data_IF_076626441747
#
_entry.id   IF_076626441747
#
_cell.length_a   1.000
_cell.length_b   1.000
_cell.length_c   1.000
_cell.angle_alpha   90.00
_cell.angle_beta   90.00
_cell.angle_gamma   90.00
#
_symmetry.space_group_name_H-M   'P 1'
#
loop_
_entity.id
_entity.type
_entity.pdbx_description
1 polymer ?
#
# COMPACT_ATOMS: atom_id res chain seq x y z
N UNK A 1 -2.67 -8.96 -2.04
CA UNK A 1 -2.18 -8.09 -2.76
C UNK A 1 -0.98 -6.98 -1.65
N UNK A 2 -0.38 -6.20 -2.54
CA UNK A 2 0.90 -5.65 -1.44
C UNK A 2 0.54 -4.40 -2.06
N UNK A 3 0.48 -3.19 -0.97
CA UNK A 3 0.71 -1.69 -1.43
C UNK A 3 2.31 -1.71 -0.91
N UNK A 4 3.42 -1.23 -2.04
CA UNK A 4 4.65 -0.69 -2.07
C UNK A 4 4.74 0.81 -2.34
N UNK A 5 5.70 1.52 -1.41
CA UNK A 5 5.94 2.65 -1.48
C UNK A 5 6.54 3.11 -0.29
N UNK A 6 7.54 4.44 -0.20
CA UNK A 6 7.91 4.92 0.80
C UNK A 6 6.47 5.78 1.39
N UNK A 7 7.30 6.25 2.47
CA UNK A 7 6.11 6.93 3.51
C UNK A 7 5.62 8.24 2.74
N UNK A 8 4.27 8.64 2.88
CA UNK A 8 3.34 9.67 2.63
C UNK A 8 2.87 9.63 0.88
N UNK A 9 3.53 8.39 0.25
CA UNK A 9 3.02 8.21 -1.34
C UNK A 9 1.23 7.53 -1.39
N UNK A 10 0.63 7.93 -0.37
CA UNK A 10 -0.93 7.65 -0.31
C UNK A 10 -1.22 6.08 -0.29
N UNK A 11 -0.78 5.29 0.41
CA UNK A 11 -0.79 3.54 0.48
C UNK A 11 -2.47 3.92 1.96
N UNK A 12 -2.34 4.14 2.80
CA UNK A 12 -3.45 4.00 3.62
C UNK A 12 -4.71 4.76 3.10
N UNK A 13 -4.39 5.95 1.96
CA UNK A 13 -5.93 6.55 1.70
C UNK A 13 -6.36 5.67 1.05
N UNK A 14 -5.32 4.77 -0.31
CA UNK A 14 -5.86 3.62 -1.26
C UNK A 14 -6.69 2.30 -0.04
N UNK A 15 -5.73 2.10 1.10
CA UNK A 15 -6.68 1.30 1.83
C UNK A 15 -8.00 1.67 2.61
N UNK A 16 -8.14 3.02 2.92
CA UNK A 16 -9.72 3.91 3.02
C UNK A 16 -10.42 3.65 2.22
N UNK A 17 -10.15 3.85 0.95
CA UNK A 17 -10.80 4.07 -0.32
C UNK A 17 -10.98 2.44 -0.49
N UNK A 18 -10.45 1.39 -0.44
CA UNK A 18 -11.09 0.00 -0.53
C UNK A 18 -11.97 -0.60 0.36
N UNK A 19 -11.44 0.08 2.24
CA UNK A 19 -12.34 -0.39 3.01
C UNK A 19 -13.92 0.34 3.09
N UNK A 20 -14.18 1.11 2.58
CA UNK A 20 -15.07 1.77 2.24
C UNK A 20 -15.92 1.17 1.12
N UNK A 21 -15.52 0.98 0.15
CA UNK A 21 -15.66 0.40 -1.14
C UNK A 21 -16.05 -1.48 -0.78
N UNK A 22 -15.87 -1.57 0.62
CA UNK A 22 -15.83 -3.06 0.87
C UNK A 22 -16.98 -3.42 1.90
N UNK A 23 -17.29 -1.88 3.16
CA UNK A 23 -18.43 -2.07 3.89
C UNK A 23 -19.57 -1.43 3.38
N UNK A 24 -19.48 -0.93 2.79
CA UNK A 24 -20.80 -0.02 1.80
C UNK A 24 -22.15 -1.27 1.78
N UNK A 25 -23.40 -1.06 1.51
CA UNK A 25 -24.24 -1.82 1.23
C UNK A 25 -24.11 -1.91 -0.21
N UNK A 26 -24.64 -3.03 -1.10
CA UNK A 26 -24.14 -3.31 -2.23
C UNK A 26 -25.57 -1.81 -3.24
N UNK A 27 -26.70 -1.50 -2.29
CA UNK A 27 -27.00 -0.73 -3.18
C UNK A 27 -26.86 1.08 -3.22
N UNK A 28 -25.57 0.74 -2.62
CA UNK A 28 -24.88 2.05 -2.62
C UNK A 28 -23.00 1.99 -3.05
N UNK A 29 -23.43 1.11 -4.28
CA UNK A 29 -22.03 0.34 -5.13
C UNK A 29 -21.01 -0.04 -4.14
N UNK A 30 -21.18 -0.92 -2.78
CA UNK A 30 -20.41 -1.23 -2.16
C UNK A 30 -20.61 -2.66 -1.94
N UNK A 31 -19.86 -3.57 -1.48
CA UNK A 31 -19.86 -5.11 -1.62
C UNK A 31 -20.34 -5.91 -0.15
N UNK A 32 -20.70 -5.10 0.43
CA UNK A 32 -21.18 -5.22 1.99
C UNK A 32 -20.49 -6.27 2.32
N UNK A 33 -19.13 -6.36 2.37
CA UNK A 33 -18.15 -7.36 3.01
C UNK A 33 -17.69 -6.54 4.40
N UNK A 34 -17.27 -7.77 5.33
CA UNK A 34 -17.07 -7.06 6.85
C UNK A 34 -15.41 -7.28 6.35
N UNK A 35 -14.71 -6.46 6.84
CA UNK A 35 -13.28 -5.98 6.76
C UNK A 35 -12.57 -6.18 8.15
N UNK A 36 -11.37 -6.56 8.65
CA UNK A 36 -10.14 -7.26 9.39
C UNK A 36 -9.05 -6.37 8.79
N UNK A 37 -9.03 -5.21 9.90
CA UNK A 37 -7.90 -4.59 10.02
C UNK A 37 -6.79 -4.47 11.08
N UNK A 38 -6.07 -4.98 10.80
CA UNK A 38 -4.47 -5.15 11.39
C UNK A 38 -3.72 -3.96 11.60
N UNK A 39 -3.62 -2.90 12.51
CA UNK A 39 -2.86 -2.00 12.43
C UNK A 39 -1.85 -2.22 13.24
N UNK A 40 -0.50 -1.86 12.71
CA UNK A 40 0.49 -1.98 13.35
C UNK A 40 1.50 -1.01 14.12
N UNK A 41 1.02 -0.09 13.45
CA UNK A 41 1.78 1.53 13.56
C UNK A 41 0.79 2.55 14.12
N UNK A 42 -0.26 2.14 14.79
CA UNK A 42 -1.46 2.69 15.71
C UNK A 42 -2.05 4.27 14.64
N UNK A 43 -1.38 4.24 13.52
CA UNK A 43 -1.83 5.15 12.50
C UNK A 43 -3.31 5.06 11.82
N UNK A 44 -4.28 4.47 12.02
CA UNK A 44 -5.60 3.99 11.45
C UNK A 44 -6.26 5.37 12.13
N UNK A 45 -6.81 6.09 11.05
CA UNK A 45 -7.90 7.52 11.16
C UNK A 45 -9.62 7.02 10.81
N UNK A 46 -9.85 6.36 11.63
CA UNK A 46 -11.45 6.84 12.08
C UNK A 46 -11.99 7.85 11.00
N UNK A 47 -12.04 9.09 12.10
CA UNK A 47 -12.88 10.45 11.03
C UNK A 47 -12.08 10.27 9.90
N UNK A 48 -11.21 9.90 9.30
CA UNK A 48 -10.49 10.23 7.87
C UNK A 48 -11.58 9.24 6.97
N UNK A 49 -11.68 7.92 7.42
CA UNK A 49 -12.37 7.15 6.81
C UNK A 49 -14.01 7.32 7.10
N UNK A 50 -14.53 8.04 8.23
CA UNK A 50 -15.95 8.20 8.42
C UNK A 50 -15.98 9.31 7.40
N UNK A 51 -15.12 10.80 6.87
CA UNK A 51 -15.04 11.33 5.81
C UNK A 51 -15.50 11.03 4.48
N UNK A 52 -14.73 10.38 4.20
CA UNK A 52 -14.37 9.53 2.92
C UNK A 52 -16.01 9.24 2.26
N UNK A 53 -16.27 8.00 3.64
CA UNK A 53 -18.00 6.75 3.67
C UNK A 53 -19.19 8.10 3.52
N UNK A 54 -18.52 9.29 4.15
CA UNK A 54 -20.07 10.38 4.06
C UNK A 54 -19.92 11.07 2.65
N UNK A 55 -18.84 11.36 1.98
CA UNK A 55 -18.55 11.65 0.65
C UNK A 55 -19.10 11.21 -0.26
N UNK A 56 -18.52 9.52 -0.07
CA UNK A 56 -19.64 8.30 -1.54
C UNK A 56 -20.96 8.22 -1.13
N UNK A 57 -21.54 8.46 -0.07
CA UNK A 57 -22.94 8.42 0.29
C UNK A 57 -23.58 9.73 -0.56
N UNK A 58 -23.00 10.97 -0.02
CA UNK A 58 -23.39 12.22 -0.80
C UNK A 58 -23.49 12.07 -2.57
N UNK A 59 -22.55 11.60 -2.55
CA UNK A 59 -22.46 11.56 -4.15
C UNK A 59 -23.03 10.66 -5.03
N UNK A 60 -23.81 9.55 -4.33
CA UNK A 60 -24.19 8.74 -5.21
C UNK A 60 -26.62 9.31 -4.79
N UNK A 61 -26.44 9.86 -4.05
CA UNK A 61 -27.42 10.93 -3.59
C UNK A 61 -28.30 12.26 -4.03
N UNK A 62 -26.44 12.54 -4.72
CA UNK A 62 -26.69 13.26 -6.44
C UNK A 62 -27.16 12.94 -7.14
N UNK A 63 -26.78 11.61 -7.96
CA UNK A 63 -27.38 11.11 -9.01
C UNK A 63 -28.39 11.42 -9.33
N UNK A 64 -29.29 11.76 -9.71
CA UNK A 64 -31.08 12.31 -9.99
C UNK A 64 -31.66 10.88 -10.99
N UNK A 65 -32.32 9.82 -9.56
CA UNK A 65 -32.92 9.12 -9.70
C UNK A 65 -34.63 9.77 -9.81
N UNK A 66 -34.83 9.84 -11.05
CA UNK A 66 -36.36 10.30 -11.61
C UNK A 66 -37.26 9.81 -10.69
N UNK A 67 -37.99 10.34 -9.68
CA UNK A 67 -39.15 10.43 -8.74
C UNK A 67 -38.47 10.47 -7.26
N UNK A 68 -38.61 11.70 -6.87
CA UNK A 68 -38.64 11.88 -5.66
C UNK A 68 -38.80 13.20 -5.47
N UNK A 69 -40.12 13.40 -4.52
CA UNK A 69 -40.62 14.68 -3.86
C UNK A 69 -39.46 15.54 -3.16
N UNK A 70 -39.12 16.73 -2.68
CA UNK A 70 -37.86 17.23 -1.53
C UNK A 70 -38.91 16.93 0.17
N UNK A 71 -37.86 16.32 0.37
CA UNK A 71 -38.31 15.89 1.85
C UNK A 71 -37.56 16.92 2.98
N UNK A 72 -38.12 17.32 3.85
CA UNK A 72 -37.82 17.82 4.48
C UNK A 72 -36.22 17.47 5.63
N UNK A 73 -35.36 18.53 5.53
CA UNK A 73 -33.82 18.42 5.85
C UNK A 73 -33.58 17.58 7.14
N UNK A 74 -34.38 16.96 7.75
CA UNK A 74 -33.59 16.65 9.06
C UNK A 74 -33.72 14.95 9.30
N UNK A 75 -34.85 14.50 8.12
CA UNK A 75 -34.97 12.71 8.25
C UNK A 75 -33.44 12.14 7.12
N UNK A 76 -33.33 13.35 6.30
CA UNK A 76 -31.83 13.01 5.43
C UNK A 76 -30.78 12.69 6.18
N UNK A 77 -30.55 13.39 7.13
CA UNK A 77 -29.26 13.78 7.66
C UNK A 77 -29.23 12.42 9.37
N UNK A 78 -30.56 12.25 9.45
CA UNK A 78 -30.43 11.14 10.81
C UNK A 78 -30.35 9.86 9.97
N UNK A 79 -30.87 9.31 8.64
CA UNK A 79 -30.70 8.05 8.07
C UNK A 79 -29.40 7.90 6.97
N UNK A 80 -28.73 9.08 7.02
CA UNK A 80 -27.10 9.31 6.79
C UNK A 80 -26.32 8.97 8.34
N UNK A 81 -26.28 9.01 9.03
CA UNK A 81 -25.68 9.00 10.44
C UNK A 81 -25.72 7.59 11.02
N UNK A 82 -27.00 7.11 10.53
CA UNK A 82 -27.62 5.54 10.83
C UNK A 82 -26.96 4.43 9.71
N UNK A 83 -26.55 5.26 8.83
CA UNK A 83 -25.99 4.30 7.29
C UNK A 83 -24.24 4.14 7.80
N UNK A 84 -24.40 5.39 8.16
CA UNK A 84 -22.85 5.15 8.74
C UNK A 84 -22.23 4.21 9.80
N UNK A 85 -23.09 4.42 10.73
CA UNK A 85 -23.12 3.19 11.62
C UNK A 85 -22.96 1.88 11.20
N UNK A 86 -23.88 1.42 10.80
CA UNK A 86 -24.29 0.15 10.02
C UNK A 86 -22.85 0.08 9.47
N UNK A 87 -22.24 0.65 8.51
CA UNK A 87 -21.40 0.72 7.79
C UNK A 87 -19.70 0.30 8.58
N UNK A 88 -19.64 1.01 9.70
CA UNK A 88 -18.86 1.26 10.30
C UNK A 88 -18.84 -0.44 11.28
N UNK A 89 -19.92 -0.86 11.77
CA UNK A 89 -20.06 -2.26 12.05
C UNK A 89 -19.95 -3.35 11.34
N UNK A 90 -19.34 -3.25 10.21
CA UNK A 90 -18.89 -3.98 9.44
C UNK A 90 -17.42 -4.14 9.10
N UNK A 91 -16.34 -3.29 10.20
CA UNK A 91 -15.19 -3.52 10.61
C UNK A 91 -14.48 -3.20 11.54
N UNK A 92 -13.59 -3.91 11.78
CA UNK A 92 -13.31 -4.81 12.84
C UNK A 92 -11.48 -3.88 13.27
N UNK A 93 -10.86 -3.48 14.07
CA UNK A 93 -9.63 -3.02 13.94
C UNK A 93 -9.11 -3.80 15.38
N UNK A 94 -7.94 -4.07 14.71
CA UNK A 94 -6.58 -5.22 15.67
C UNK A 94 -5.41 -4.08 16.01
N UNK A 95 -4.81 -4.07 16.96
CA UNK A 95 -3.62 -3.66 16.94
C UNK A 95 -2.55 -4.61 17.31
N UNK A 96 -1.36 -4.58 16.84
CA UNK A 96 -0.23 -5.62 17.38
C UNK A 96 1.08 -4.58 17.24
N UNK A 97 1.61 -4.59 18.37
CA UNK A 97 3.00 -3.71 18.79
C UNK A 97 3.87 -4.64 18.31
N UNK A 98 4.12 -6.23 18.10
CA UNK A 98 4.99 -6.59 17.72
C UNK A 98 5.07 -8.10 16.56
N UNK A 99 5.81 -7.99 15.97
CA UNK A 99 5.98 -8.94 15.31
C UNK A 99 5.49 -10.76 15.89
N UNK A 100 6.00 -10.84 17.29
CA UNK A 100 4.98 -11.95 18.04
C UNK A 100 3.62 -11.73 18.71
N UNK A 101 2.90 -10.72 18.56
CA UNK A 101 1.74 -10.09 18.93
C UNK A 101 0.72 -10.42 17.34
N UNK A 102 1.52 -9.55 16.43
CA UNK A 102 0.97 -9.82 15.12
C UNK A 102 0.63 -11.41 14.70
N UNK A 103 1.85 -12.46 15.27
CA UNK A 103 1.54 -13.78 14.78
C UNK A 103 0.31 -14.25 15.69
N UNK A 104 0.02 -13.99 16.84
CA UNK A 104 -0.91 -14.40 18.30
C UNK A 104 -2.22 -14.13 17.63
N UNK A 105 -2.29 -12.95 17.16
CA UNK A 105 -3.37 -11.94 16.21
C UNK A 105 -4.06 -13.07 14.99
N UNK A 106 -3.02 -12.95 14.18
CA UNK A 106 -3.46 -14.08 12.96
C UNK A 106 -4.39 -15.39 13.37
N UNK A 107 -3.49 -15.62 14.07
CA UNK A 107 -3.69 -17.24 14.96
C UNK A 107 -5.06 -17.22 15.66
N UNK A 108 -5.79 -15.86 16.42
CA UNK A 108 -6.68 -15.68 16.85
C UNK A 108 -7.83 -15.30 15.97
N UNK A 109 -7.80 -14.55 14.60
CA UNK A 109 -8.57 -14.45 13.80
C UNK A 109 -9.16 -15.64 13.12
N UNK A 110 -8.49 -17.03 13.31
CA UNK A 110 -8.67 -17.81 12.76
C UNK A 110 -10.71 -18.60 13.32
N UNK A 111 -10.72 -18.73 14.28
CA UNK A 111 -11.61 -18.64 14.70
C UNK A 111 -12.61 -17.27 14.34
N UNK A 112 -12.12 -16.07 13.85
CA UNK A 112 -13.23 -14.97 13.73
C UNK A 112 -13.95 -15.42 12.17
N UNK A 113 -12.94 -15.69 11.10
CA UNK A 113 -13.00 -16.07 9.80
C UNK A 113 -14.09 -17.70 9.33
N UNK A 114 -13.52 -18.18 10.85
CA UNK A 114 -14.72 -19.76 10.99
C UNK A 114 -15.73 -19.50 10.95
N UNK A 115 -16.34 -18.56 11.98
CA UNK A 115 -18.05 -18.21 12.29
C UNK A 115 -18.34 -17.14 11.44
N UNK A 116 -17.67 -16.28 10.87
CA UNK A 116 -18.16 -15.00 10.18
C UNK A 116 -17.86 -15.33 7.91
N UNK A 117 -18.53 -15.74 7.95
CA UNK A 117 -18.44 -15.93 6.24
C UNK A 117 -18.67 -14.53 5.42
N UNK A 118 -19.15 -13.81 6.53
CA UNK A 118 -19.43 -12.42 5.26
C UNK A 118 -18.05 -11.66 5.72
N UNK A 119 -16.69 -11.84 6.50
CA UNK A 119 -15.74 -11.26 6.82
C UNK A 119 -14.49 -12.02 5.42
N UNK A 120 -14.58 -11.29 4.61
CA UNK A 120 -13.85 -11.42 3.39
C UNK A 120 -12.44 -10.60 3.05
N UNK A 121 -12.62 -9.70 3.83
CA UNK A 121 -10.91 -8.99 3.65
C UNK A 121 -10.18 -8.89 4.59
N UNK A 122 -8.87 -9.06 5.18
CA UNK A 122 -8.01 -8.64 5.90
C UNK A 122 -7.00 -7.91 5.62
N UNK A 123 -7.24 -6.92 6.26
CA UNK A 123 -5.75 -5.69 5.73
C UNK A 123 -4.57 -5.24 7.07
N UNK A 124 -3.66 -5.43 6.54
CA UNK A 124 -2.56 -5.40 7.47
C UNK A 124 -1.35 -4.16 7.13
N UNK A 125 -1.35 -2.94 7.55
CA UNK A 125 -0.64 -2.14 7.84
C UNK A 125 -0.11 -1.49 9.09
N UNK A 126 1.64 -1.84 9.36
CA UNK A 126 2.06 -2.72 7.62
C UNK A 126 2.62 -4.34 7.98
N UNK A 127 2.58 -4.44 6.86
CA UNK A 127 3.39 -6.36 7.28
C UNK A 127 4.86 -5.97 7.86
N UNK A 128 5.70 -5.09 7.39
CA UNK A 128 7.25 -4.45 7.16
C UNK A 128 7.10 -3.81 8.54
N UNK A 129 6.55 -3.32 9.45
CA UNK A 129 6.35 -2.29 10.80
C UNK A 129 7.80 -2.87 11.45
N UNK A 130 7.85 -4.47 11.96
CA UNK A 130 8.62 -4.77 12.74
C UNK A 130 9.79 -5.20 12.03
N UNK A 131 9.90 -4.99 10.75
CA UNK A 131 11.10 -5.80 10.33
C UNK A 131 12.48 -5.23 10.73
N UNK A 132 13.31 -4.23 11.55
CA UNK A 132 13.79 -3.61 11.74
C UNK A 132 14.14 -3.90 13.63
N UNK A 133 13.06 -4.27 14.36
CA UNK A 133 13.02 -4.70 15.69
C UNK A 133 13.46 -6.11 15.38
N UNK A 134 12.79 -6.85 14.27
CA UNK A 134 13.11 -8.57 14.37
C UNK A 134 14.83 -8.41 13.95
N UNK A 135 15.34 -7.93 12.78
CA UNK A 135 16.29 -7.85 12.19
C UNK A 135 17.62 -7.43 13.77
N UNK A 136 16.73 -6.69 14.21
CA UNK A 136 17.93 -6.14 15.80
C UNK A 136 18.13 -7.77 16.52
N UNK A 137 16.64 -8.36 16.78
CA UNK A 137 16.51 -9.04 17.93
C UNK A 137 17.53 -10.49 17.27
N UNK A 138 17.41 -10.45 16.14
CA UNK A 138 17.86 -11.90 15.57
C UNK A 138 19.13 -12.14 15.20
N UNK A 139 19.74 -11.00 15.80
CA UNK A 139 21.80 -11.17 15.69
C UNK A 139 21.78 -11.51 14.09
N UNK A 140 22.75 -11.76 13.89
CA UNK A 140 23.89 -12.35 12.96
C UNK A 140 22.84 -13.33 11.50
N UNK A 141 21.89 -13.94 12.55
CA UNK A 141 21.18 -15.07 11.52
C UNK A 141 19.71 -15.08 10.83
N UNK A 142 19.60 -14.19 9.94
CA UNK A 142 18.28 -14.51 8.83
C UNK A 142 17.65 -15.61 9.16
N UNK A 143 17.51 -16.59 9.63
CA UNK A 143 15.94 -17.39 9.79
C UNK A 143 15.96 -16.93 11.13
N UNK A 144 16.43 -16.22 12.12
CA UNK A 144 15.97 -16.10 13.46
C UNK A 144 15.30 -14.21 13.04
N UNK A 145 15.75 -13.69 12.11
CA UNK A 145 15.17 -12.63 12.10
C UNK A 145 13.97 -12.30 11.30
N UNK A 146 14.15 -13.48 10.30
CA UNK A 146 12.44 -13.69 9.34
C UNK A 146 11.64 -14.69 10.23
N UNK A 147 11.66 -15.21 11.63
CA UNK A 147 10.84 -16.04 11.89
C UNK A 147 9.58 -16.06 12.15
N UNK A 148 9.18 -14.90 13.26
CA UNK A 148 8.01 -14.59 12.83
C UNK A 148 7.25 -14.12 11.62
N UNK A 149 7.75 -13.40 11.15
CA UNK A 149 7.43 -13.23 9.59
C UNK A 149 6.82 -14.10 8.44
N UNK A 150 7.91 -15.32 8.54
CA UNK A 150 7.73 -16.94 8.00
C UNK A 150 6.52 -17.21 8.39
N UNK A 151 5.91 -17.29 9.88
CA UNK A 151 4.74 -18.20 10.26
C UNK A 151 3.53 -17.18 10.07
N UNK A 152 4.06 -15.35 9.98
CA UNK A 152 3.05 -15.09 9.95
C UNK A 152 2.15 -15.32 8.53
N UNK A 153 3.11 -15.16 7.14
CA UNK A 153 2.99 -15.60 6.04
C UNK A 153 2.34 -17.05 6.00
N UNK A 154 2.85 -17.75 6.31
CA UNK A 154 2.41 -19.45 6.12
C UNK A 154 1.04 -19.34 6.92
N UNK A 155 0.84 -18.66 7.40
CA UNK A 155 -0.53 -18.48 8.71
C UNK A 155 -1.54 -17.78 7.35
N UNK A 156 -1.28 -16.55 6.74
CA UNK A 156 -2.08 -16.13 6.27
C UNK A 156 -1.90 -16.66 4.68
N UNK A 157 -1.10 -17.77 4.38
CA UNK A 157 -1.59 -18.56 3.16
C UNK A 157 -2.75 -19.42 3.05
N UNK A 158 -2.80 -20.05 4.54
CA UNK A 158 -4.04 -20.78 5.01
C UNK A 158 -5.11 -20.40 5.03
N UNK A 159 -4.82 -19.16 5.93
CA UNK A 159 -6.60 -18.11 6.09
C UNK A 159 -7.16 -18.02 4.61
N UNK A 160 -6.15 -17.50 3.71
CA UNK A 160 -6.79 -16.96 2.24
C UNK A 160 -7.26 -18.69 1.80
N UNK A 161 -6.52 -19.81 2.09
CA UNK A 161 -7.03 -21.04 0.98
C UNK A 161 -8.05 -21.44 1.57
N UNK A 162 -8.57 -21.60 3.00
CA UNK A 162 -9.42 -22.07 3.86
C UNK A 162 -10.46 -21.26 3.74
N UNK A 163 -10.53 -19.96 3.90
CA UNK A 163 -11.22 -19.18 4.02
C UNK A 163 -11.91 -18.17 2.68
N UNK A 164 -11.05 -18.43 2.08
CA UNK A 164 -11.19 -17.84 0.89
C UNK A 164 -11.09 -16.19 1.00
N UNK A 165 -10.64 -15.74 1.63
CA UNK A 165 -10.26 -14.32 1.80
C UNK A 165 -9.51 -13.63 0.98
N UNK A 166 -9.30 -12.61 0.61
CA UNK A 166 -8.36 -11.16 0.31
C UNK A 166 -7.59 -10.87 1.25
N UNK A 167 -6.02 -11.25 1.23
CA UNK A 167 -5.09 -10.17 2.03
C UNK A 167 -4.40 -9.30 1.16
N UNK A 168 -4.55 -7.64 1.58
CA UNK A 168 -3.87 -6.35 1.54
C UNK A 168 -3.10 -6.21 2.84
N UNK A 169 -1.40 -6.05 1.85
CA UNK A 169 -0.85 -5.60 3.33
C UNK A 169 0.02 -4.20 2.61
N UNK A 170 0.50 -3.57 3.40
CA UNK A 170 1.54 -2.29 2.85
C UNK A 170 2.65 -2.77 3.69
N UNK A 171 3.23 -2.43 2.42
CA UNK A 171 4.82 -2.54 2.77
C UNK A 171 5.75 -1.43 2.47
N UNK A 172 6.89 -0.84 3.44
CA UNK A 172 7.66 0.50 3.26
C UNK A 172 8.53 0.01 2.17
N UNK A 173 9.07 1.32 1.60
CA UNK A 173 9.90 0.82 0.59
C UNK A 173 11.17 1.73 1.25
N UNK A 174 12.18 0.94 1.27
CA UNK A 174 13.60 1.39 2.18
C UNK A 174 14.27 2.14 1.14
N UNK A 175 14.63 3.85 0.69
CA UNK A 175 15.26 4.17 -0.28
C UNK A 175 16.19 3.74 0.17
N UNK A 176 17.49 2.97 -1.06
CA UNK A 176 18.80 3.58 -0.94
C UNK A 176 19.07 4.71 -1.06
N UNK A 177 19.78 5.35 -0.40
CA UNK A 177 20.96 6.69 -0.57
C UNK A 177 21.76 6.79 -1.47
N UNK A 178 21.42 6.65 -2.87
CA UNK A 178 22.74 6.94 -3.36
C UNK A 178 23.20 8.35 -3.35
N UNK A 179 24.43 8.21 -2.47
CA UNK A 179 25.12 9.32 -1.84
C UNK A 179 25.99 9.20 -3.12
N UNK A 180 26.06 10.73 -3.16
CA UNK A 180 26.69 11.25 -4.29
C UNK A 180 28.17 10.29 -4.10
N UNK A 181 28.45 9.40 -5.20
CA UNK A 181 29.91 8.87 -5.54
C UNK A 181 30.20 9.93 -6.22
N UNK A 182 30.45 11.51 -5.91
CA UNK A 182 31.15 12.43 -6.77
C UNK A 182 31.92 13.20 -6.32
N UNK A 183 32.54 12.69 -4.82
CA UNK A 183 33.61 13.41 -4.42
C UNK A 183 34.54 13.33 -3.57
N UNK A 184 35.38 12.14 -4.59
CA UNK A 184 36.80 11.83 -4.67
C UNK A 184 37.95 12.44 -5.04
N UNK A 185 38.22 13.69 -4.07
CA UNK A 185 39.71 14.32 -4.66
C UNK A 185 40.62 14.12 -4.60
N UNK A 186 41.08 14.06 -5.52
CA UNK A 186 42.36 13.19 -6.38
C UNK A 186 43.42 14.43 -5.47
N UNK A 187 44.07 14.38 -4.17
CA UNK A 187 45.41 14.42 -3.97
C UNK A 187 46.22 13.10 -4.16
N UNK A 188 46.87 13.24 -5.38
CA UNK A 188 48.08 12.54 -5.64
C UNK A 188 48.73 13.04 -6.83
N UNK A 189 50.41 13.57 -6.33
CA UNK A 189 51.23 14.95 -7.03
C UNK A 189 51.54 14.02 -8.88
N UNK A 190 52.37 14.85 -9.44
CA UNK A 190 52.64 14.31 -10.83
C UNK A 190 53.92 13.42 -11.33
N UNK A 191 53.71 12.71 -11.93
CA UNK A 191 54.83 11.98 -12.38
C UNK A 191 54.95 12.02 -14.06
N UNK A 192 55.95 12.00 -14.54
CA UNK A 192 55.75 12.38 -15.91
C UNK A 192 55.58 11.34 -17.41
N UNK A 193 55.23 12.28 -18.24
CA UNK A 193 55.62 11.79 -19.28
C UNK A 193 56.07 10.31 -20.50
N UNK A 194 55.59 10.10 -21.11
CA UNK A 194 56.00 9.38 -22.32
C UNK A 194 54.88 9.09 -23.68
N UNK A 195 55.06 10.09 -24.79
CA UNK A 195 54.43 10.32 -26.26
C UNK A 195 54.56 8.93 -26.75
N UNK A 196 54.33 8.73 -28.47
CA UNK A 196 52.80 8.58 -28.50
C UNK A 196 53.13 7.63 -29.54
N UNK A 197 51.72 6.94 -29.99
CA UNK A 197 51.39 6.51 -31.58
C UNK A 197 50.08 6.33 -31.38
N UNK A 198 49.84 5.91 -32.89
CA UNK A 198 48.13 6.40 -33.69
C UNK A 198 47.07 5.57 -34.02
N UNK A 199 45.92 5.94 -34.61
CA UNK A 199 45.10 5.59 -34.69
C UNK A 199 44.59 3.87 -35.01
N UNK A 200 43.25 4.25 -34.70
CA UNK A 200 41.98 4.08 -35.62
C UNK A 200 40.56 4.40 -35.56
N UNK A 201 40.01 5.02 -36.50
CA UNK A 201 38.74 5.45 -36.25
C UNK A 201 38.01 4.11 -36.30
N UNK A 202 36.78 4.12 -35.12
CA UNK A 202 35.63 4.13 -35.27
C UNK A 202 34.58 4.47 -34.84
N UNK A 203 33.44 5.10 -35.11
CA UNK A 203 32.72 5.84 -34.84
C UNK A 203 31.68 5.20 -34.36
N UNK A 204 31.14 4.95 -33.42
CA UNK A 204 29.91 4.09 -32.45
C UNK A 204 29.41 5.37 -32.05
N UNK A 205 28.36 5.39 -32.94
CA UNK A 205 27.04 6.27 -32.48
C UNK A 205 26.63 5.64 -31.21
N UNK A 206 26.97 6.77 -30.45
CA UNK A 206 26.44 6.46 -28.77
C UNK A 206 24.68 6.61 -28.98
N UNK A 207 23.72 6.28 -28.99
CA UNK A 207 22.48 6.11 -28.59
C UNK A 207 22.00 6.43 -27.06
N UNK A 208 22.11 7.44 -26.99
CA UNK A 208 21.66 8.71 -25.56
C UNK A 208 21.00 7.68 -25.24
N UNK A 209 20.68 6.88 -24.63
CA UNK A 209 19.18 5.92 -24.21
C UNK A 209 18.61 7.11 -22.79
N UNK A 210 17.91 8.08 -22.87
CA UNK A 210 17.75 8.96 -21.77
C UNK A 210 17.00 7.42 -20.94
N UNK A 211 17.51 7.41 -19.33
CA UNK A 211 16.84 6.65 -18.56
C UNK A 211 15.96 6.98 -17.79
N UNK A 212 14.86 7.39 -18.49
CA UNK A 212 13.62 7.83 -17.20
C UNK A 212 14.00 7.85 -16.08
N UNK A 213 14.17 8.53 -15.26
CA UNK A 213 14.14 8.23 -13.82
C UNK A 213 13.11 7.62 -13.33
N UNK A 214 13.10 6.19 -13.70
CA UNK A 214 12.69 4.91 -12.63
C UNK A 214 13.30 5.29 -11.41
N UNK A 215 12.64 5.54 -10.48
CA UNK A 215 13.01 5.42 -9.15
C UNK A 215 13.44 4.08 -8.73
N UNK A 216 14.35 3.46 -8.88
CA UNK A 216 14.92 1.79 -8.66
C UNK A 216 14.61 1.91 -7.16
N UNK A 217 13.39 1.70 -7.22
CA UNK A 217 12.60 1.55 -5.39
C UNK A 217 13.54 0.09 -5.45
N UNK A 218 13.88 -0.30 -4.54
CA UNK A 218 15.15 -1.55 -3.76
C UNK A 218 14.44 -2.61 -3.77
N UNK A 219 15.50 -3.68 -4.01
CA UNK A 219 14.58 -4.98 -4.18
C UNK A 219 14.10 -5.32 -3.10
N UNK A 220 13.01 -5.77 -2.93
CA UNK A 220 12.39 -6.48 -1.67
C UNK A 220 13.12 -6.90 -0.73
N UNK A 221 13.08 -6.41 0.30
CA UNK A 221 13.75 -6.90 1.45
C UNK A 221 13.13 -7.92 2.32
N UNK A 222 11.46 -8.05 2.43
CA UNK A 222 10.79 -9.04 3.17
C UNK A 222 11.02 -9.89 2.43
N UNK A 223 11.08 -11.31 3.44
CA UNK A 223 11.31 -12.61 3.40
C UNK A 223 10.78 -13.17 1.73
N UNK A 224 11.72 -14.66 1.47
CA UNK A 224 11.01 -14.75 0.25
C UNK A 224 9.86 -15.46 0.41
N UNK A 225 9.19 -15.94 1.50
CA UNK A 225 7.87 -16.17 1.48
C UNK A 225 6.87 -15.48 1.53
N UNK A 226 6.83 -14.70 2.02
CA UNK A 226 6.22 -13.46 1.82
C UNK A 226 6.16 -13.04 0.19
N UNK A 227 6.99 -12.97 -0.73
CA UNK A 227 7.13 -12.11 -1.74
C UNK A 227 6.64 -13.61 -3.23
N UNK A 228 6.52 -14.53 -2.88
CA UNK A 228 6.27 -15.77 -3.02
C UNK A 228 4.15 -15.72 -3.14
N UNK A 229 3.73 -15.29 -1.66
CA UNK A 229 2.39 -15.32 -1.60
C UNK A 229 1.88 -13.95 -2.27
N UNK A 230 2.37 -12.83 -2.29
CA UNK A 230 2.12 -11.51 -3.25
C UNK A 230 1.91 -11.78 -4.91
N UNK A 231 0.66 -12.35 -5.36
CA UNK A 231 -0.23 -12.33 -6.73
C UNK A 231 -0.21 -10.70 -7.13
N UNK A 232 -0.17 -9.88 -6.53
CA UNK A 232 -0.09 -8.41 -7.21
C UNK A 232 0.45 -7.22 -6.55
N UNK A 233 1.18 -6.56 -7.24
CA UNK A 233 1.58 -5.05 -6.58
C UNK A 233 2.06 -3.89 -7.28
N UNK A 234 1.04 -3.20 -5.82
CA UNK A 234 0.99 -1.69 -6.38
C UNK A 234 2.21 -0.97 -5.84
N UNK A 235 2.61 -0.40 -6.72
CA UNK A 235 4.16 0.46 -6.33
C UNK A 235 3.46 1.86 -6.58
N UNK A 236 3.47 2.62 -5.38
CA UNK A 236 2.90 3.82 -5.27
C UNK A 236 4.10 4.94 -5.24
N UNK A 237 3.87 5.78 -5.98
CA UNK A 237 4.90 7.27 -5.85
C UNK A 237 4.05 8.11 -5.92
N UNK A 238 4.69 9.44 -5.11
CA UNK A 238 4.70 11.18 -5.45
C UNK A 238 5.20 11.84 -6.41
N UNK A 239 4.64 12.90 -7.26
CA UNK A 239 5.07 12.83 -8.41
C UNK A 239 5.31 14.70 -7.34
N UNK A 240 6.82 14.95 -7.46
CA UNK A 240 7.13 16.18 -7.37
C UNK A 240 6.49 17.52 -7.67
N UNK A 241 5.46 17.77 -7.10
CA UNK A 241 4.71 19.19 -7.66
C UNK A 241 5.11 20.39 -7.88
N UNK A 242 5.48 21.33 -8.09
CA UNK A 242 5.60 22.95 -7.72
C UNK A 242 4.91 23.06 -6.98
N UNK A 243 5.25 24.50 -6.17
CA UNK A 243 4.57 24.39 -4.75
C UNK A 243 3.07 25.13 -4.30
N UNK A 244 2.49 25.29 -5.97
CA UNK A 244 1.32 25.67 -5.97
C UNK A 244 0.16 24.79 -6.71
N UNK A 245 0.63 23.79 -6.71
CA UNK A 245 -0.06 22.20 -7.02
C UNK A 245 -0.47 21.64 -6.46
N UNK A 246 -1.93 20.94 -6.18
CA UNK A 246 -1.40 19.56 -5.41
C UNK A 246 -1.22 18.60 -5.51
N UNK A 247 -1.06 18.09 -4.56
CA UNK A 247 -0.24 16.68 -5.01
C UNK A 247 -0.23 15.60 -5.62
N UNK A 248 0.01 15.06 -7.06
CA UNK A 248 -0.72 14.14 -7.56
C UNK A 248 0.36 12.89 -7.27
N UNK A 249 -0.23 11.75 -7.53
CA UNK A 249 -0.03 10.44 -6.97
C UNK A 249 -0.15 9.60 -8.15
N UNK A 250 1.01 8.32 -8.05
CA UNK A 250 1.10 7.74 -9.17
C UNK A 250 1.09 6.13 -8.69
N UNK A 251 0.12 4.90 -9.22
CA UNK A 251 0.18 3.55 -8.59
C UNK A 251 0.43 3.64 -10.17
N UNK A 252 1.49 1.92 -10.05
CA UNK A 252 2.08 1.24 -11.21
C UNK A 252 1.65 -0.44 -10.60
N UNK A 253 0.43 -1.06 -11.05
CA UNK A 253 0.08 -2.39 -10.90
C UNK A 253 0.90 -3.21 -11.47
N UNK A 254 1.75 -4.15 -10.99
CA UNK A 254 1.99 -5.46 -11.19
C UNK A 254 1.59 -6.67 -10.64
N UNK A 255 1.25 -7.73 -12.01
CA UNK A 255 0.89 -9.15 -11.79
C UNK A 255 1.79 -10.03 -11.89
N UNK A 256 2.34 -11.02 -10.92
CA UNK A 256 3.17 -12.33 -11.01
C UNK A 256 2.86 -13.10 -12.38
N UNK A 257 1.43 -12.65 -12.79
CA UNK A 257 1.34 -14.31 -14.22
C UNK A 257 1.10 -13.21 -15.51
N UNK A 258 1.11 -12.09 -15.63
CA UNK A 258 1.45 -11.19 -16.14
C UNK A 258 2.40 -10.52 -16.92
N UNK A 259 3.13 -9.99 -17.58
CA UNK A 259 4.45 -9.20 -17.78
C UNK A 259 3.96 -7.39 -17.82
N UNK A 260 2.44 -7.11 -18.28
CA UNK A 260 1.88 -5.82 -18.18
C UNK A 260 1.90 -5.19 -16.73
N UNK A 261 2.57 -3.68 -16.94
CA UNK A 261 2.37 -2.84 -16.43
C UNK A 261 0.97 -1.95 -16.14
N UNK A 262 -0.11 -1.78 -15.07
CA UNK A 262 -1.06 -0.83 -15.33
C UNK A 262 -0.36 0.19 -14.63
N UNK A 263 -0.90 1.43 -14.87
CA UNK A 263 -0.81 2.91 -14.65
C UNK A 263 -1.51 3.57 -14.66
N UNK A 264 -2.16 3.89 -12.64
CA UNK A 264 -2.74 4.80 -12.91
C UNK A 264 -2.22 6.45 -12.21
N UNK A 265 -3.09 7.40 -12.44
CA UNK A 265 -2.62 8.68 -11.41
C UNK A 265 -3.95 9.22 -10.88
N UNK A 266 -3.72 9.70 -9.66
CA UNK A 266 -4.96 10.31 -8.56
C UNK A 266 -4.53 11.25 -7.61
N UNK A 267 -5.19 11.95 -7.53
CA UNK A 267 -5.19 13.09 -6.25
C UNK A 267 -6.01 12.65 -4.81
N UNK A 268 -5.74 13.47 -4.01
CA UNK A 268 -6.20 12.97 -2.84
C UNK A 268 -7.16 14.55 -2.57
N UNK A 269 -8.75 14.50 -2.06
CA UNK A 269 -9.20 15.21 -1.94
C UNK A 269 -10.07 14.85 -0.67
N UNK A 270 -10.51 15.91 0.10
CA UNK A 270 -11.70 15.35 1.48
C UNK A 270 -12.49 14.58 1.33
N UNK A 271 -13.23 14.11 0.02
CA UNK A 271 -13.93 12.99 0.08
C UNK A 271 -13.24 11.57 -0.27
N UNK A 272 -11.68 12.04 -0.05
CA UNK A 272 -11.27 10.62 -0.57
C UNK A 272 -10.21 10.39 -2.20
N UNK A 273 -9.80 9.56 -2.56
CA UNK A 273 -9.12 9.69 -3.81
C UNK A 273 -9.47 9.76 -4.94
N UNK A 274 -9.52 10.40 -6.02
CA UNK A 274 -9.86 11.18 -7.09
C UNK A 274 -8.96 10.71 -8.24
N UNK A 275 -9.31 9.55 -9.11
CA UNK A 275 -8.38 9.07 -10.33
C UNK A 275 -8.49 10.43 -11.34
N UNK A 276 -7.26 10.70 -11.91
CA UNK A 276 -7.03 11.55 -12.94
C UNK A 276 -7.18 10.34 -14.16
#
# INVERSE_FOLDING_TARGET
>A
MELHGTEGTAKSEMLYHLIVRCILPTKHGGLETEVMFVDTDYHFDTLRLVTILEARLAQQSAEPTRESCPKEGTEEEEGDEEMVKACLQRLFLVHSSTSAQMLLSLHYLEGWFSSRPTLGLLVLDSISAFYWQDRCNGGGSVPRQEANLRKCTQLLERLRKDYGIVVFATVHAIMRNYGNSSETSSNTAPRPREAPSPSTSSSASSSSWRRSNVVDFDKPYICPVWRRLVTQRLVFSKSDVSKDKSPVFSVACTTTRTRGVKRSSFCITDGGMQFL
#
